data_IF_874732977381
#
_entry.id   IF_874732977381
#
_cell.length_a   1.000
_cell.length_b   1.000
_cell.length_c   1.000
_cell.angle_alpha   90.00
_cell.angle_beta   90.00
_cell.angle_gamma   90.00
#
_symmetry.space_group_name_H-M   'P 1'
#
loop_
_entity.id
_entity.type
_entity.pdbx_description
1 polymer ?
#
# COMPACT_ATOMS: atom_id res chain seq x y z
N UNK A 1 2.50 18.59 -29.39
CA UNK A 1 2.50 17.37 -29.19
C UNK A 1 1.97 17.72 -27.34
N UNK A 2 0.96 17.09 -27.26
CA UNK A 2 0.93 17.13 -25.91
C UNK A 2 1.03 15.54 -25.49
N UNK A 3 1.97 16.04 -24.23
CA UNK A 3 1.95 14.63 -23.42
C UNK A 3 1.12 14.24 -22.59
N UNK A 4 0.76 13.10 -22.71
CA UNK A 4 0.03 12.25 -22.22
C UNK A 4 0.35 12.62 -20.88
N UNK A 5 -1.13 12.60 -20.50
CA UNK A 5 -0.51 12.42 -19.12
C UNK A 5 -0.20 11.38 -19.14
N UNK A 6 0.08 11.12 -18.13
CA UNK A 6 0.55 9.93 -17.55
C UNK A 6 0.25 8.92 -17.96
N UNK A 7 0.29 8.30 -18.58
CA UNK A 7 -0.83 7.05 -18.13
C UNK A 7 0.14 6.17 -17.66
N UNK A 8 -0.57 5.15 -16.81
CA UNK A 8 0.35 4.55 -16.34
C UNK A 8 0.03 2.99 -16.51
N UNK A 9 1.04 2.56 -16.87
CA UNK A 9 1.38 0.93 -17.50
C UNK A 9 0.85 0.00 -16.87
N UNK A 10 0.10 -1.05 -17.25
CA UNK A 10 -0.14 -2.36 -16.47
C UNK A 10 1.21 -3.05 -15.54
N UNK A 11 2.18 -2.48 -16.12
CA UNK A 11 3.98 -2.94 -15.71
C UNK A 11 3.90 -1.74 -14.74
N UNK A 12 3.57 -0.67 -14.32
CA UNK A 12 3.37 0.25 -13.10
C UNK A 12 2.61 -0.28 -12.22
N UNK A 13 1.85 -0.77 -12.61
CA UNK A 13 -0.15 -0.93 -11.87
C UNK A 13 0.50 -1.77 -10.81
N UNK A 14 1.44 -2.88 -11.60
CA UNK A 14 1.26 -4.22 -10.62
C UNK A 14 3.02 -3.90 -9.49
N UNK A 15 3.69 -3.28 -10.15
CA UNK A 15 4.81 -3.06 -8.88
C UNK A 15 4.32 -2.32 -7.76
N UNK A 16 3.18 -0.94 -8.22
CA UNK A 16 2.80 -0.49 -7.33
C UNK A 16 1.86 -0.88 -6.43
N UNK A 17 1.15 -2.49 -6.68
CA UNK A 17 -0.02 -3.42 -6.51
C UNK A 17 1.22 -4.30 -5.43
N UNK A 18 2.32 -4.52 -5.61
CA UNK A 18 3.11 -5.46 -5.19
C UNK A 18 3.44 -4.41 -3.70
N UNK A 19 4.34 -3.45 -4.00
CA UNK A 19 4.81 -2.47 -2.79
C UNK A 19 3.40 -2.42 -1.98
N UNK A 20 2.26 -2.20 -2.51
CA UNK A 20 0.81 -2.07 -1.24
C UNK A 20 1.20 -3.39 -0.91
N UNK A 21 0.90 -4.22 -1.50
CA UNK A 21 0.87 -5.76 -0.64
C UNK A 21 1.81 -6.10 0.21
N UNK A 22 3.12 -5.45 -0.02
CA UNK A 22 3.66 -5.73 1.04
C UNK A 22 3.32 -5.54 2.49
N UNK A 23 2.94 -3.84 2.24
CA UNK A 23 2.42 -3.47 3.06
C UNK A 23 1.38 -4.13 3.90
N UNK A 24 0.35 -4.66 3.21
CA UNK A 24 -0.59 -5.07 3.82
C UNK A 24 -0.36 -6.52 4.57
N UNK A 25 0.59 -6.81 3.49
CA UNK A 25 1.12 -8.53 4.57
C UNK A 25 1.87 -7.99 5.98
N UNK A 26 2.48 -7.12 5.87
CA UNK A 26 3.06 -6.35 7.07
C UNK A 26 2.56 -6.37 8.13
N UNK A 27 1.24 -5.86 7.93
CA UNK A 27 0.50 -5.47 8.61
C UNK A 27 -0.28 -6.36 9.05
N UNK A 28 -0.88 -7.28 8.46
CA UNK A 28 -1.76 -8.35 8.57
C UNK A 28 -0.92 -9.23 9.20
N UNK A 29 0.31 -9.61 9.34
CA UNK A 29 1.46 -10.71 9.92
C UNK A 29 1.40 -9.92 11.37
N UNK A 30 1.42 -9.07 12.03
CA UNK A 30 1.56 -8.38 13.25
C UNK A 30 2.86 -8.28 13.47
N UNK A 31 2.86 -7.90 14.55
CA UNK A 31 4.35 -7.57 15.28
C UNK A 31 5.10 -8.95 15.22
N UNK A 32 6.37 -8.24 14.55
CA UNK A 32 7.40 -9.62 14.79
C UNK A 32 7.84 -9.92 16.22
N UNK A 33 8.26 -10.69 15.90
CA UNK A 33 8.97 -11.05 17.39
C UNK A 33 10.20 -10.32 17.72
N UNK A 34 10.54 -9.70 18.33
CA UNK A 34 11.74 -9.18 18.40
C UNK A 34 11.66 -7.83 18.46
N UNK A 35 10.57 -7.17 17.97
CA UNK A 35 10.61 -5.70 17.68
C UNK A 35 9.80 -5.70 18.99
N UNK A 36 10.20 -4.26 19.72
CA UNK A 36 9.28 -3.26 20.80
C UNK A 36 8.01 -3.15 20.15
N UNK A 37 7.14 -2.87 21.23
CA UNK A 37 5.69 -2.08 21.10
C UNK A 37 6.15 -0.69 20.22
N UNK A 38 6.50 -0.01 20.56
CA UNK A 38 6.87 1.33 19.98
C UNK A 38 7.99 1.26 18.83
N UNK A 39 8.16 0.11 18.70
CA UNK A 39 8.91 0.05 16.93
C UNK A 39 7.93 -0.36 16.22
N UNK A 40 7.08 -0.83 16.68
CA UNK A 40 5.97 -1.93 16.29
C UNK A 40 4.71 -0.91 15.81
N UNK A 41 4.68 0.22 16.46
CA UNK A 41 3.35 1.42 16.29
C UNK A 41 4.06 2.29 15.32
N UNK A 42 5.39 2.87 15.25
CA UNK A 42 5.98 2.95 14.37
C UNK A 42 6.16 2.73 12.74
N UNK A 43 6.35 1.57 13.08
CA UNK A 43 5.88 1.01 11.70
C UNK A 43 5.24 0.43 10.73
N UNK A 44 4.11 -0.20 11.78
CA UNK A 44 2.33 0.00 11.57
C UNK A 44 1.79 1.22 11.24
N UNK A 45 2.40 2.79 11.73
CA UNK A 45 2.00 4.07 11.12
C UNK A 45 2.57 4.27 9.84
N UNK A 46 4.05 4.25 9.87
CA UNK A 46 4.19 4.10 8.53
C UNK A 46 3.26 3.54 7.10
N UNK A 47 3.25 2.02 7.63
CA UNK A 47 2.88 0.92 6.28
C UNK A 47 1.43 1.77 6.43
N UNK A 48 0.78 2.23 7.30
CA UNK A 48 -0.83 2.30 6.98
C UNK A 48 -0.90 4.06 5.88
N UNK A 49 0.10 5.09 6.25
CA UNK A 49 0.01 6.09 5.73
C UNK A 49 0.90 5.62 4.10
N UNK A 50 1.34 4.69 3.92
CA UNK A 50 1.65 4.18 2.39
C UNK A 50 0.63 4.12 1.73
N UNK A 51 -0.44 3.21 2.68
CA UNK A 51 -1.48 2.85 2.20
C UNK A 51 -2.20 3.62 1.26
N UNK A 52 -2.25 5.04 2.53
CA UNK A 52 -3.38 5.62 2.44
C UNK A 52 -2.71 6.51 1.26
N UNK A 53 -1.35 6.60 0.94
CA UNK A 53 -1.05 7.54 -0.17
C UNK A 53 -1.49 6.67 -1.57
N UNK A 54 -1.68 5.31 -1.34
CA UNK A 54 -1.57 4.49 -2.53
C UNK A 54 -3.23 4.49 -2.92
N UNK A 55 -3.68 4.66 -1.79
CA UNK A 55 -5.16 4.21 -1.90
C UNK A 55 -5.80 5.69 -2.68
N UNK A 56 -5.10 6.74 -2.66
CA UNK A 56 -5.37 7.56 -3.32
C UNK A 56 -5.31 7.83 -4.74
N UNK A 57 -4.63 6.72 -5.27
CA UNK A 57 -4.43 6.96 -7.03
C UNK A 57 -5.57 6.31 -7.07
N UNK A 58 -5.94 6.76 -8.50
CA UNK A 58 -6.99 6.36 -9.28
C UNK A 58 -6.93 5.36 -10.20
N UNK A 59 -6.13 4.17 -10.40
CA UNK A 59 -5.65 3.27 -11.40
C UNK A 59 -6.18 1.91 -10.74
N UNK A 60 -6.72 2.08 -9.56
CA UNK A 60 -6.88 0.91 -8.73
C UNK A 60 -8.09 -0.02 -9.25
N UNK A 61 -8.43 -1.01 -9.14
CA UNK A 61 -10.08 -1.85 -9.58
C UNK A 61 -10.54 -1.73 -8.19
N UNK A 62 -11.58 -2.01 -8.15
CA UNK A 62 -12.17 -2.43 -7.18
C UNK A 62 -11.95 -3.42 -5.68
N UNK A 63 -11.17 -4.85 -6.76
CA UNK A 63 -10.92 -6.02 -6.05
C UNK A 63 -9.64 -5.49 -5.88
N UNK A 64 -8.67 -4.12 -6.11
CA UNK A 64 -7.07 -4.09 -5.79
C UNK A 64 -7.44 -2.97 -4.29
N UNK A 65 -8.68 -2.65 -4.58
CA UNK A 65 -8.42 -1.37 -3.29
C UNK A 65 -9.11 -2.89 -2.04
N UNK A 66 -10.12 -3.21 -1.89
CA UNK A 66 -10.45 -3.94 -0.89
C UNK A 66 -9.48 -4.84 0.16
N UNK A 67 -8.59 -4.85 0.10
CA UNK A 67 -7.18 -5.60 0.76
C UNK A 67 -6.58 -4.46 1.30
N UNK A 68 -6.02 -3.04 0.27
CA UNK A 68 -5.57 -1.60 0.83
C UNK A 68 -6.57 -1.12 1.75
N UNK A 69 -7.86 -1.15 1.35
CA UNK A 69 -8.33 -0.52 2.60
C UNK A 69 -8.91 -0.58 3.76
N UNK A 70 -8.87 -2.27 3.70
CA UNK A 70 -8.99 -3.15 4.91
C UNK A 70 -7.92 -2.96 5.61
N UNK A 71 -6.71 -2.80 5.18
CA UNK A 71 -5.18 -2.99 5.98
C UNK A 71 -5.15 -1.51 6.53
N UNK A 72 -5.22 -0.75 6.04
CA UNK A 72 -5.12 0.85 6.29
C UNK A 72 -5.89 1.67 7.36
N UNK A 73 -7.35 0.66 7.23
CA UNK A 73 -8.59 0.81 8.28
C UNK A 73 -7.96 1.08 9.64
#
# INVERSE_FOLDING_TARGET
MTEPTQEITAEEIARHYSAAMDSVNLINAGQPEGMDDAEWADCLSRNKEHLKIMLAKDFWTTEDLEPLRRASA
#
